data_IF_126002290346
#
_entry.id   IF_126002290346
#
_cell.length_a   1.000
_cell.length_b   1.000
_cell.length_c   1.000
_cell.angle_alpha   90.00
_cell.angle_beta   90.00
_cell.angle_gamma   90.00
#
_symmetry.space_group_name_H-M   'P 1'
#
loop_
_entity.id
_entity.type
_entity.pdbx_description
1 polymer ?
#
# COMPACT_ATOMS: atom_id res chain seq x y z
N UNK A 1 -9.90 -46.51 11.97
CA UNK A 1 -9.88 -46.59 10.43
C UNK A 1 -10.68 -45.42 10.26
N UNK A 2 -10.72 -44.25 9.45
CA UNK A 2 -11.55 -43.43 8.34
C UNK A 2 -11.42 -42.09 8.94
N UNK A 3 -10.12 -41.51 8.75
CA UNK A 3 -10.13 -39.99 8.83
C UNK A 3 -10.48 -39.66 7.28
N UNK A 4 -11.81 -39.27 6.92
CA UNK A 4 -12.37 -38.90 5.81
C UNK A 4 -12.75 -37.50 6.02
N UNK A 5 -11.27 -36.91 6.12
CA UNK A 5 -10.98 -35.30 5.70
C UNK A 5 -10.07 -35.17 4.77
N UNK A 6 -10.36 -35.29 3.59
CA UNK A 6 -9.64 -34.51 2.24
C UNK A 6 -10.54 -33.42 2.37
N UNK A 7 -10.07 -31.91 2.69
CA UNK A 7 -10.21 -31.18 1.94
C UNK A 7 -9.91 -29.72 2.12
N UNK A 8 -8.68 -29.33 1.43
CA UNK A 8 -8.66 -27.97 1.39
C UNK A 8 -7.63 -27.50 2.50
N UNK A 9 -6.02 -27.41 2.05
CA UNK A 9 -5.82 -26.24 2.74
C UNK A 9 -4.39 -25.98 1.65
N UNK A 10 -4.91 -25.54 0.33
CA UNK A 10 -4.30 -25.15 -0.79
C UNK A 10 -4.52 -23.43 -0.90
N UNK A 11 -3.04 -22.64 -0.90
CA UNK A 11 -3.22 -21.82 -0.84
C UNK A 11 -3.24 -20.39 -0.25
N UNK A 12 -2.63 -19.93 0.35
CA UNK A 12 -2.60 -18.53 1.09
C UNK A 12 -1.21 -18.07 0.69
N UNK A 13 -0.38 -18.57 -0.53
CA UNK A 13 0.68 -17.57 -0.75
C UNK A 13 0.26 -16.67 -1.87
N UNK A 14 -0.41 -15.87 -1.47
CA UNK A 14 -0.48 -14.76 -2.79
C UNK A 14 -0.54 -13.11 -1.80
N UNK A 15 0.13 -12.55 -1.40
CA UNK A 15 0.51 -11.28 -1.28
C UNK A 15 1.58 -10.74 -1.35
N UNK A 16 2.89 -11.09 -2.21
CA UNK A 16 4.09 -10.84 -2.94
C UNK A 16 3.91 -10.06 -3.88
N UNK A 17 3.37 -9.90 -4.98
CA UNK A 17 3.61 -9.33 -6.58
C UNK A 17 3.37 -7.83 -6.21
N UNK A 18 2.84 -7.15 -4.85
CA UNK A 18 2.69 -5.70 -5.06
C UNK A 18 4.28 -5.25 -3.90
N UNK A 19 4.54 -6.10 -3.09
CA UNK A 19 5.86 -5.76 -2.55
C UNK A 19 6.69 -6.27 -3.50
N UNK A 20 6.87 -6.65 -4.14
CA UNK A 20 7.94 -6.97 -5.32
C UNK A 20 8.03 -5.73 -6.53
N UNK A 21 6.68 -4.96 -6.89
CA UNK A 21 6.95 -4.31 -7.64
C UNK A 21 7.50 -2.90 -6.94
N UNK A 22 6.55 -2.52 -5.25
CA UNK A 22 7.41 -1.70 -5.01
C UNK A 22 8.77 -1.58 -4.66
N UNK A 23 9.32 -2.66 -4.08
CA UNK A 23 10.86 -2.69 -4.27
C UNK A 23 11.63 -2.20 -5.25
N UNK A 24 10.92 -2.78 -6.70
CA UNK A 24 11.65 -2.94 -7.91
C UNK A 24 11.51 -0.67 -8.19
N UNK A 25 10.58 -0.20 -7.82
CA UNK A 25 10.19 1.16 -7.93
C UNK A 25 11.11 1.94 -6.86
N UNK A 26 11.44 1.35 -5.75
CA UNK A 26 12.61 1.96 -4.83
C UNK A 26 13.79 2.16 -5.41
N UNK A 27 14.23 0.60 -5.43
CA UNK A 27 15.30 0.53 -6.29
C UNK A 27 16.00 1.38 -7.05
N UNK A 28 15.11 1.81 -7.77
CA UNK A 28 15.26 2.97 -9.42
C UNK A 28 15.19 4.56 -8.68
N UNK A 29 14.84 4.55 -7.07
CA UNK A 29 14.98 6.22 -6.66
C UNK A 29 16.27 6.37 -6.25
N UNK A 30 16.62 7.44 -6.82
CA UNK A 30 18.26 7.84 -6.69
C UNK A 30 18.70 8.45 -5.30
N UNK A 31 19.63 8.16 -5.04
CA UNK A 31 19.91 8.38 -2.96
C UNK A 31 19.32 9.82 -3.08
N UNK A 32 19.78 11.34 -4.22
CA UNK A 32 19.57 12.17 -3.80
C UNK A 32 18.37 12.58 -3.26
N UNK A 33 17.44 11.58 -3.52
CA UNK A 33 15.74 12.10 -3.31
C UNK A 33 15.21 11.26 -2.45
N UNK A 34 16.12 10.57 -1.74
CA UNK A 34 15.90 9.56 -0.30
C UNK A 34 15.50 9.54 0.68
N UNK A 35 16.63 11.24 0.68
CA UNK A 35 16.94 12.05 1.90
C UNK A 35 15.87 13.16 1.92
N UNK A 36 15.16 13.16 0.68
CA UNK A 36 14.49 14.53 0.41
C UNK A 36 13.08 14.00 0.76
N UNK A 37 12.68 13.03 -0.12
CA UNK A 37 11.71 11.95 0.47
C UNK A 37 11.04 11.83 2.01
N UNK A 38 12.33 11.05 2.54
CA UNK A 38 12.27 11.15 3.86
C UNK A 38 12.19 11.73 4.69
N UNK A 39 12.92 12.82 4.44
CA UNK A 39 12.39 14.43 5.06
C UNK A 39 11.18 14.92 4.82
N UNK A 40 10.47 15.41 3.64
CA UNK A 40 9.36 15.42 3.93
C UNK A 40 8.46 14.74 4.16
N UNK A 41 8.19 13.44 4.12
CA UNK A 41 7.35 12.06 4.87
C UNK A 41 7.30 12.71 6.29
N UNK A 42 8.54 12.71 6.87
CA UNK A 42 8.40 12.88 8.10
C UNK A 42 7.62 14.45 8.71
N UNK A 43 8.16 15.39 7.70
CA UNK A 43 7.25 16.67 8.01
C UNK A 43 5.50 16.11 7.96
N UNK A 44 5.30 15.39 7.31
CA UNK A 44 3.93 15.23 6.95
C UNK A 44 3.55 14.33 8.18
N UNK A 45 4.11 13.59 9.01
CA UNK A 45 3.71 12.91 9.67
C UNK A 45 3.13 11.26 9.14
N UNK A 46 4.15 10.86 8.04
CA UNK A 46 4.06 10.07 7.38
C UNK A 46 5.83 8.89 7.75
N UNK A 47 5.52 7.12 8.18
CA UNK A 47 6.73 6.71 7.72
C UNK A 47 7.47 7.09 6.60
N UNK A 48 8.41 6.65 6.83
CA UNK A 48 9.44 6.66 5.28
C UNK A 48 9.20 5.39 4.48
N UNK A 49 8.52 4.88 5.08
CA UNK A 49 8.08 3.51 4.23
C UNK A 49 6.86 3.28 4.37
N UNK A 50 6.15 4.14 4.92
CA UNK A 50 4.63 4.24 4.74
C UNK A 50 3.94 4.76 3.55
N UNK A 51 4.74 3.97 2.19
CA UNK A 51 4.58 4.54 1.07
C UNK A 51 2.56 4.70 1.08
N UNK A 52 1.57 4.18 1.43
CA UNK A 52 0.49 4.83 1.62
C UNK A 52 0.03 5.50 1.71
N UNK A 53 0.46 6.48 2.95
CA UNK A 53 0.31 7.85 3.89
C UNK A 53 1.10 8.82 3.16
N UNK A 54 2.29 8.17 2.10
CA UNK A 54 3.09 9.23 1.06
C UNK A 54 2.13 9.35 0.25
N UNK A 55 1.52 8.82 -0.17
CA UNK A 55 0.84 8.56 -1.68
C UNK A 55 -0.75 9.67 -1.44
N UNK A 56 -1.33 9.29 -0.08
CA UNK A 56 -2.09 10.01 0.08
C UNK A 56 -1.72 11.48 0.76
N UNK A 57 -0.51 11.43 1.08
CA UNK A 57 0.04 13.20 1.21
C UNK A 57 0.76 13.45 -0.01
N UNK A 58 0.90 12.97 -1.47
CA UNK A 58 1.78 13.45 -2.25
C UNK A 58 2.14 14.84 -2.72
N UNK A 59 0.65 15.30 -2.68
CA UNK A 59 1.28 16.81 -2.76
C UNK A 59 1.96 17.45 -2.19
N UNK A 60 1.64 17.38 -0.93
CA UNK A 60 2.06 18.36 0.25
C UNK A 60 3.59 18.10 0.75
N UNK A 61 4.03 16.66 0.23
CA UNK A 61 5.31 16.11 0.46
C UNK A 61 6.31 16.53 -0.68
N UNK A 62 5.64 16.84 -1.66
CA UNK A 62 6.30 17.32 -2.90
C UNK A 62 6.88 18.85 -3.27
N UNK A 63 5.96 19.27 -2.69
CA UNK A 63 5.93 20.74 -1.92
C UNK A 63 7.17 20.94 -1.01
N UNK A 64 7.13 19.66 0.25
CA UNK A 64 8.15 20.40 0.97
C UNK A 64 9.49 19.73 0.13
N UNK A 65 9.38 18.85 -0.40
CA UNK A 65 10.93 17.60 -0.85
C UNK A 65 10.73 18.85 -2.23
N UNK A 66 10.53 19.36 -2.56
CA UNK A 66 10.72 20.33 -4.09
C UNK A 66 12.24 20.91 -3.85
N UNK A 67 12.05 21.85 -2.79
CA UNK A 67 13.40 22.92 -1.73
C UNK A 67 14.34 22.03 -1.62
N UNK A 68 14.47 20.65 -1.54
CA UNK A 68 15.36 19.91 -1.39
C UNK A 68 16.14 19.23 -2.32
N UNK A 69 15.18 18.64 -3.07
CA UNK A 69 15.38 17.65 -4.60
C UNK A 69 16.13 18.85 -5.65
N UNK A 70 15.84 20.15 -5.25
CA UNK A 70 16.34 21.19 -6.55
C UNK A 70 17.62 21.90 -5.88
N UNK A 71 18.26 21.08 -4.65
CA UNK A 71 19.62 21.28 -3.81
C UNK A 71 20.45 20.41 -3.99
N UNK A 72 20.04 19.34 -3.99
CA UNK A 72 20.37 18.05 -3.96
C UNK A 72 20.50 17.19 -5.27
N UNK A 73 19.42 17.35 -6.32
CA UNK A 73 19.01 16.09 -7.57
C UNK A 73 19.46 17.21 -8.34
N UNK A 74 19.70 16.86 -9.85
CA UNK A 74 19.28 17.37 -10.81
C UNK A 74 17.68 17.22 -11.10
N UNK A 75 17.58 18.28 -12.01
CA UNK A 75 15.88 18.44 -12.42
C UNK A 75 15.47 16.90 -13.25
N UNK A 76 16.47 16.37 -13.78
CA UNK A 76 15.96 15.01 -14.71
C UNK A 76 16.07 14.24 -13.67
N UNK A 77 16.39 13.94 -12.51
CA UNK A 77 16.70 12.98 -11.43
C UNK A 77 15.47 13.52 -10.77
N UNK A 78 15.16 14.45 -10.19
CA UNK A 78 13.49 15.14 -10.33
C UNK A 78 12.18 14.38 -10.47
N UNK A 79 12.13 14.46 -12.05
CA UNK A 79 11.20 14.63 -12.54
C UNK A 79 10.84 12.98 -12.72
N UNK A 80 12.17 12.03 -12.61
CA UNK A 80 12.36 10.60 -12.74
C UNK A 80 11.75 10.06 -11.39
N UNK A 81 12.10 10.72 -10.10
CA UNK A 81 11.65 10.41 -9.09
C UNK A 81 9.82 10.42 -8.80
N UNK A 82 8.95 11.65 -9.68
CA UNK A 82 7.73 12.30 -9.54
C UNK A 82 7.03 10.47 -10.46
N UNK A 83 7.90 10.48 -11.31
CA UNK A 83 7.31 9.30 -12.25
C UNK A 83 7.30 7.40 -10.98
N UNK A 84 8.94 7.65 -10.76
CA UNK A 84 8.14 6.51 -10.10
C UNK A 84 7.58 6.50 -9.23
N UNK A 85 7.38 7.58 -7.74
CA UNK A 85 6.71 7.61 -6.61
C UNK A 85 4.94 7.39 -7.29
N UNK A 86 4.55 8.02 -8.32
CA UNK A 86 3.25 7.89 -9.13
C UNK A 86 3.27 6.29 -9.83
N UNK A 87 4.03 5.89 -10.16
CA UNK A 87 3.59 4.33 -10.26
C UNK A 87 3.54 3.85 -9.05
N UNK A 88 4.52 4.20 -7.67
CA UNK A 88 4.51 3.16 -6.50
C UNK A 88 3.03 3.66 -6.08
N UNK A 89 2.70 4.81 -6.45
CA UNK A 89 1.31 4.93 -5.47
C UNK A 89 -0.11 4.71 -6.27
N UNK A 90 0.32 4.13 -7.43
CA UNK A 90 -0.65 2.93 -8.36
C UNK A 90 -0.55 1.86 -7.69
N UNK A 91 0.56 1.36 -7.63
CA UNK A 91 0.71 -0.51 -7.33
C UNK A 91 0.31 -0.19 -5.81
N UNK A 92 0.75 0.87 -4.79
CA UNK A 92 0.11 0.64 -3.33
C UNK A 92 -1.23 1.13 -3.23
N UNK A 93 -1.95 1.90 -3.89
CA UNK A 93 -3.19 2.41 -3.77
C UNK A 93 -4.26 1.37 -4.54
N UNK A 94 -3.99 0.40 -5.77
CA UNK A 94 -4.26 -0.47 -6.40
C UNK A 94 -4.22 -1.97 -5.74
N UNK A 95 -3.59 -1.96 -4.60
CA UNK A 95 -3.58 -3.31 -3.54
C UNK A 95 -4.53 -3.30 -2.52
N UNK A 96 -5.44 -2.08 -2.82
CA UNK A 96 -6.27 -1.94 -1.44
C UNK A 96 -7.47 -2.58 -2.18
N UNK A 97 -8.09 -2.86 -3.20
CA UNK A 97 -8.96 -3.25 -4.05
C UNK A 97 -8.86 -4.53 -3.87
N UNK A 98 -9.27 -5.39 -2.79
CA UNK A 98 -9.82 -6.67 -2.76
C UNK A 98 -9.91 -7.01 -1.27
N UNK A 99 -10.89 -6.56 -0.76
CA UNK A 99 -11.36 -7.80 0.39
C UNK A 99 -11.56 -6.80 1.85
N UNK A 100 -11.94 -5.69 1.94
CA UNK A 100 -12.82 -5.85 3.16
C UNK A 100 -14.17 -5.17 3.15
N UNK A 101 -15.18 -5.92 2.35
CA UNK A 101 -15.81 -6.20 3.54
C UNK A 101 -16.59 -7.61 3.36
N UNK A 102 -16.65 -8.62 4.34
CA UNK A 102 -17.11 -9.53 4.64
C UNK A 102 -16.90 -10.11 6.15
N UNK A 103 -17.33 -9.03 7.02
CA UNK A 103 -16.56 -9.04 8.64
C UNK A 103 -18.20 -7.80 9.06
N UNK A 104 -19.71 -8.22 8.02
CA UNK A 104 -21.04 -8.16 9.60
C UNK A 104 -21.11 -9.27 9.82
N UNK A 105 -20.81 -9.84 10.61
CA UNK A 105 -21.05 -10.79 11.69
C UNK A 105 -22.24 -10.51 13.10
N UNK A 106 -23.03 -11.43 12.93
CA UNK A 106 -23.94 -11.79 14.18
C UNK A 106 -25.30 -10.93 13.98
N UNK A 107 -26.03 -11.08 13.30
CA UNK A 107 -27.93 -10.95 13.04
C UNK A 107 -28.00 -11.71 14.16
N UNK A 108 -27.79 -11.30 15.46
CA UNK A 108 -28.70 -11.86 16.79
C UNK A 108 -29.77 -11.09 16.36
N UNK A 109 -31.19 -12.23 16.40
CA UNK A 109 -32.22 -12.39 16.98
C UNK A 109 -33.09 -12.50 15.11
N UNK A 110 -33.14 -14.22 15.40
CA UNK A 110 -35.04 -14.38 15.00
C UNK A 110 -34.92 -15.16 16.32
N UNK A 111 -35.54 -14.88 16.91
CA UNK A 111 -37.00 -15.52 18.02
C UNK A 111 -38.29 -15.28 17.12
N UNK A 112 -38.99 -16.98 17.27
CA UNK A 112 -40.41 -16.77 17.01
C UNK A 112 -41.02 -17.44 15.82
N UNK A 113 -41.61 -19.21 16.50
CA UNK A 113 -42.75 -19.44 15.42
C UNK A 113 -42.34 -20.11 13.49
N UNK A 114 -42.36 -21.10 13.60
CA UNK A 114 -43.67 -21.82 13.76
C UNK A 114 -43.24 -23.02 13.25
N UNK A 115 -44.14 -24.51 13.12
CA UNK A 115 -44.92 -25.50 12.79
C UNK A 115 -44.21 -25.74 11.12
N UNK A 116 -44.54 -27.22 11.11
CA UNK A 116 -45.00 -27.96 10.53
C UNK A 116 -44.40 -29.22 9.67
N UNK A 117 -44.68 -30.47 9.94
CA UNK A 117 -45.16 -31.30 9.22
C UNK A 117 -43.20 -32.49 9.18
#
# INVERSE_FOLDING_TARGET
MRFSLALIAAVAAATSVAAQDVASIVAQIPSCAITCIATAATGQSCGITDYACQCSKMSAIQASATGCVTSKCTTDEAIKVLSLTSDLCKVVGGGSSSSSSAAAGEATTQAAGSDAS
#
